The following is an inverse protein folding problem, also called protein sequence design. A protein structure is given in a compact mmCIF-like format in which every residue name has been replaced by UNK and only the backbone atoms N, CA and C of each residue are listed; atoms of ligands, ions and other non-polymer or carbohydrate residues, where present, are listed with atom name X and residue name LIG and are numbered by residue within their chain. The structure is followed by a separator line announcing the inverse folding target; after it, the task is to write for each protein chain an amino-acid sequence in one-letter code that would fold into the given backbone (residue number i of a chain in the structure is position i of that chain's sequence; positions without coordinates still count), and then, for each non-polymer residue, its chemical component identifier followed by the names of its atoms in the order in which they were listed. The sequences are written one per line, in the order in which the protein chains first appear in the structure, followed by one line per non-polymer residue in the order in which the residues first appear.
data_IF_214254157605
#
_entry.id   IF_214254157605
#
_cell.length_a   1.000
_cell.length_b   1.000
_cell.length_c   1.000
_cell.angle_alpha   90.00
_cell.angle_beta   90.00
_cell.angle_gamma   90.00
#
_symmetry.space_group_name_H-M   'P 1'
#
loop_
_entity.id
_entity.type
_entity.pdbx_description
1 polymer ?
#
# COMPACT_ATOMS: atom_id res chain seq x y z
N UNK A 1 -21.29 -11.18 19.45
CA UNK A 1 -20.64 -9.55 19.47
C UNK A 1 -19.68 -9.38 20.67
N UNK A 2 -18.44 -8.98 20.13
CA UNK A 2 -17.56 -8.28 21.03
C UNK A 2 -18.03 -6.86 21.48
N UNK A 3 -18.58 -6.95 22.80
CA UNK A 3 -18.54 -5.73 23.37
C UNK A 3 -17.57 -4.41 22.74
N UNK A 4 -17.90 -3.36 22.40
CA UNK A 4 -16.51 -2.74 21.95
C UNK A 4 -16.24 -1.53 22.88
N UNK A 5 -15.07 -1.90 23.78
CA UNK A 5 -14.68 -1.21 24.84
C UNK A 5 -14.69 0.27 24.83
N UNK A 6 -14.59 1.38 26.12
CA UNK A 6 -14.25 2.00 25.70
C UNK A 6 -12.88 2.82 25.62
N UNK A 7 -12.45 3.68 24.59
CA UNK A 7 -10.49 3.58 25.54
C UNK A 7 -10.70 4.92 25.24
N UNK A 8 -9.56 5.51 26.28
CA UNK A 8 -8.88 6.94 26.44
C UNK A 8 -7.40 6.90 26.16
N UNK A 9 -7.29 7.21 25.38
CA UNK A 9 -5.29 7.35 24.54
C UNK A 9 -4.97 8.89 24.99
N UNK A 10 -4.09 9.06 26.05
CA UNK A 10 -3.73 10.51 26.61
C UNK A 10 -2.03 10.49 26.55
N UNK A 11 -1.97 11.78 26.47
CA UNK A 11 -0.61 11.89 26.81
C UNK A 11 0.60 12.02 25.08
N UNK A 12 -0.17 11.21 24.36
CA UNK A 12 0.10 10.90 22.82
C UNK A 12 0.02 12.23 22.08
N UNK A 13 1.38 12.44 21.18
CA UNK A 13 1.61 13.07 20.18
C UNK A 13 0.72 12.96 19.00
N UNK A 14 -0.54 13.54 18.58
CA UNK A 14 -1.73 13.22 17.66
C UNK A 14 -1.36 13.88 16.47
N UNK A 15 -1.20 12.57 15.16
CA UNK A 15 -1.09 13.70 14.08
C UNK A 15 -1.59 12.72 12.72
N UNK A 16 -2.91 13.73 12.67
CA UNK A 16 -3.88 13.28 11.88
C UNK A 16 -3.55 14.06 10.39
N UNK A 17 -3.06 13.75 9.31
CA UNK A 17 -3.11 14.79 8.65
C UNK A 17 -4.32 15.72 7.79
N UNK A 18 -5.25 14.37 7.72
CA UNK A 18 -6.79 14.53 6.87
C UNK A 18 -7.35 16.22 8.00
N UNK A 19 -7.33 16.02 8.83
CA UNK A 19 -7.54 17.00 10.14
C UNK A 19 -6.74 18.53 10.30
N UNK A 20 -5.58 18.22 9.31
CA UNK A 20 -4.23 18.98 9.94
C UNK A 20 -4.07 19.17 11.37
N UNK A 21 -4.11 17.92 12.36
CA UNK A 21 -3.80 17.88 13.44
C UNK A 21 -1.97 17.60 13.65
N UNK A 22 -1.80 18.35 14.63
CA UNK A 22 -0.03 17.86 15.38
C UNK A 22 0.16 18.27 16.17
N UNK A 23 -0.02 18.01 17.04
CA UNK A 23 0.29 18.01 18.72
C UNK A 23 -0.33 17.08 19.78
N UNK A 24 0.39 17.28 21.07
CA UNK A 24 -0.45 16.56 22.12
C UNK A 24 -1.85 16.71 22.49
N UNK A 25 -2.47 15.70 22.00
CA UNK A 25 -4.10 15.66 22.90
C UNK A 25 -4.59 14.26 23.25
N UNK A 26 -5.71 14.39 23.97
CA UNK A 26 -6.09 12.90 24.26
C UNK A 26 -7.11 12.51 23.42
N UNK A 27 -7.15 11.18 23.07
CA UNK A 27 -7.98 10.69 21.87
C UNK A 27 -9.19 9.76 22.83
N UNK A 28 -10.41 9.80 22.07
CA UNK A 28 -11.34 8.86 22.75
C UNK A 28 -11.89 7.70 22.13
N UNK A 29 -12.18 7.07 22.28
CA UNK A 29 -12.68 5.81 21.32
C UNK A 29 -14.26 4.95 21.98
N UNK A 30 -14.94 5.35 21.52
CA UNK A 30 -16.40 4.24 22.16
C UNK A 30 -17.04 3.53 20.64
N UNK A 31 -17.85 2.62 21.23
CA UNK A 31 -18.92 1.44 20.06
C UNK A 31 -17.74 1.95 18.63
N UNK A 32 -16.67 1.09 18.58
CA UNK A 32 -15.64 1.13 17.23
C UNK A 32 -15.63 2.37 16.63
N UNK A 33 -15.44 3.74 17.28
CA UNK A 33 -15.60 4.67 16.38
C UNK A 33 -15.14 5.96 17.24
N UNK A 34 -13.88 6.74 16.81
CA UNK A 34 -13.85 8.22 17.04
C UNK A 34 -14.66 8.78 18.30
N UNK A 35 -14.50 9.24 19.22
CA UNK A 35 -15.35 9.88 20.08
C UNK A 35 -15.17 11.40 19.71
N UNK A 36 -14.26 11.80 20.25
CA UNK A 36 -13.63 13.08 20.58
C UNK A 36 -12.03 13.67 20.65
N UNK A 37 -11.64 14.47 19.91
CA UNK A 37 -10.27 14.19 20.23
C UNK A 37 -10.06 15.66 21.55
N UNK A 38 -9.50 15.68 22.47
CA UNK A 38 -9.07 16.82 23.40
C UNK A 38 -9.87 16.44 24.65
N UNK A 39 -10.54 17.20 25.32
CA UNK A 39 -11.48 16.99 26.46
C UNK A 39 -12.78 16.71 25.95
N UNK A 40 -13.62 15.10 27.40
CA UNK A 40 -14.39 15.34 26.62
C UNK A 40 -15.58 16.18 26.44
N UNK A 41 -16.73 16.67 25.97
CA UNK A 41 -17.87 17.25 25.97
C UNK A 41 -18.15 17.15 27.25
N UNK A 42 -18.64 18.07 28.10
CA UNK A 42 -19.09 17.97 29.64
C UNK A 42 -20.69 17.09 29.71
N UNK A 43 -21.01 16.94 28.59
CA UNK A 43 -22.59 16.54 28.33
C UNK A 43 -22.30 14.86 28.28
N UNK A 44 -21.12 14.56 27.94
CA UNK A 44 -20.65 13.49 27.71
C UNK A 44 -20.14 12.82 29.21
N UNK A 45 -19.24 13.55 29.59
CA UNK A 45 -17.93 13.16 31.01
C UNK A 45 -18.94 12.84 31.98
N UNK A 46 -20.03 13.15 32.33
CA UNK A 46 -21.15 12.93 33.55
C UNK A 46 -21.24 11.53 33.57
N UNK A 47 -21.52 10.91 32.40
CA UNK A 47 -22.05 8.94 32.31
C UNK A 47 -20.76 8.31 31.98
N UNK A 48 -19.79 9.00 31.14
CA UNK A 48 -18.72 8.42 30.77
C UNK A 48 -17.45 7.13 31.14
N UNK A 49 -17.85 6.55 31.31
CA UNK A 49 -17.22 5.46 32.13
C UNK A 49 -15.49 4.96 30.76
N UNK A 50 -14.85 5.21 31.17
CA UNK A 50 -13.28 4.58 30.64
C UNK A 50 -13.37 2.85 30.63
N UNK A 51 -12.96 1.85 30.18
CA UNK A 51 -12.89 0.42 30.17
C UNK A 51 -11.35 0.64 30.00
N UNK A 52 -10.50 0.84 29.08
CA UNK A 52 -9.21 1.19 29.21
C UNK A 52 -8.62 2.44 29.22
N UNK A 53 -7.27 2.74 29.75
CA UNK A 53 -6.75 3.78 29.33
C UNK A 53 -5.37 3.05 28.53
N UNK A 54 -4.96 4.06 27.58
CA UNK A 54 -3.56 3.68 27.32
C UNK A 54 -2.90 5.07 27.57
N UNK A 55 -1.41 4.73 28.15
CA UNK A 55 -0.40 6.07 28.06
C UNK A 55 0.34 6.12 26.64
N UNK A 56 -0.15 7.33 26.50
CA UNK A 56 0.73 7.21 24.93
C UNK A 56 2.12 8.50 25.14
N UNK A 57 2.50 8.55 26.29
CA UNK A 57 3.89 9.51 26.55
C UNK A 57 4.59 9.08 25.96
N UNK A 58 5.24 9.80 24.64
CA UNK A 58 6.35 9.58 23.41
C UNK A 58 6.47 8.85 22.71
N UNK A 59 4.88 8.80 22.55
CA UNK A 59 4.52 8.00 21.17
C UNK A 59 3.60 9.19 20.33
N UNK A 60 3.89 8.73 19.14
CA UNK A 60 2.95 8.79 17.82
C UNK A 60 2.00 8.37 18.30
N UNK A 61 0.74 9.34 18.10
CA UNK A 61 -1.29 8.52 18.29
C UNK A 61 -1.34 9.00 16.43
N UNK A 62 -1.50 8.12 15.58
CA UNK A 62 -2.05 8.44 13.79
C UNK A 62 -3.35 7.31 13.39
N UNK A 63 -3.55 7.72 12.82
CA UNK A 63 -4.55 7.11 12.32
C UNK A 63 -3.86 5.57 11.65
N UNK A 64 -4.83 4.78 11.46
CA UNK A 64 -4.49 3.37 11.47
C UNK A 64 -3.85 3.26 9.99
N UNK A 65 -2.62 3.09 9.23
CA UNK A 65 -2.26 2.96 7.63
C UNK A 65 -2.96 2.43 6.99
N UNK A 66 -3.10 2.99 5.78
CA UNK A 66 -3.85 2.28 4.86
C UNK A 66 -2.98 1.74 3.61
N UNK A 67 -2.83 0.57 3.53
CA UNK A 67 -1.34 -0.18 2.31
C UNK A 67 -2.22 -0.49 1.08
N UNK A 68 -2.25 -0.21 -0.03
CA UNK A 68 -2.62 -0.22 -1.55
C UNK A 68 -2.46 -0.91 -2.43
N UNK A 69 -1.42 -1.89 -1.53
CA UNK A 69 -0.83 -3.47 -2.29
C UNK A 69 -0.63 -4.28 -1.60
N UNK A 70 -1.01 -5.47 -0.99
CA UNK A 70 -0.93 -6.30 -0.17
C UNK A 70 -1.15 -7.88 -0.41
N UNK A 71 -0.45 -8.83 -1.37
CA UNK A 71 -0.73 -9.87 -1.54
C UNK A 71 -0.75 -10.77 -0.48
N UNK A 72 -1.85 -11.11 -0.03
CA UNK A 72 -2.24 -12.21 0.97
C UNK A 72 -2.35 -13.49 0.74
N UNK A 73 -1.96 -13.92 -0.19
CA UNK A 73 -1.72 -15.18 -0.55
C UNK A 73 -2.98 -16.03 -0.53
N UNK A 74 -3.90 -16.32 -0.27
CA UNK A 74 -5.06 -16.95 0.01
C UNK A 74 -5.62 -16.22 -0.75
N UNK A 75 -6.76 -16.77 -1.92
CA UNK A 75 -6.43 -18.49 -1.79
C UNK A 75 -5.54 -19.07 -3.00
N UNK A 76 -5.12 -20.29 -2.39
CA UNK A 76 -4.06 -21.13 -3.57
C UNK A 76 -2.82 -20.90 -3.61
N UNK A 77 -2.55 -19.97 -2.62
CA UNK A 77 -0.35 -19.88 -2.61
C UNK A 77 -0.10 -19.86 -1.30
N UNK A 78 -1.25 -20.23 -0.17
CA UNK A 78 -0.94 -20.60 1.02
C UNK A 78 0.69 -21.18 1.65
N UNK A 79 1.21 -22.05 0.52
CA UNK A 79 2.73 -22.16 0.95
C UNK A 79 3.48 -21.20 0.79
N UNK A 80 3.43 -19.92 0.44
CA UNK A 80 3.85 -18.47 0.37
C UNK A 80 3.66 -18.13 1.84
N UNK A 81 2.08 -17.98 1.73
CA UNK A 81 1.85 -17.31 3.54
C UNK A 81 0.44 -17.42 3.40
N UNK A 82 0.43 -17.29 4.47
CA UNK A 82 -1.50 -17.56 4.88
C UNK A 82 -2.06 -16.23 5.20
N UNK A 83 -3.66 -16.33 5.19
CA UNK A 83 -4.13 -15.00 5.48
C UNK A 83 -3.77 -14.64 6.54
N UNK A 84 -3.84 -15.51 7.86
CA UNK A 84 -3.68 -15.27 9.41
C UNK A 84 -2.57 -14.52 9.17
N UNK A 85 -1.29 -15.01 8.72
CA UNK A 85 0.41 -14.34 9.19
C UNK A 85 0.53 -13.43 8.15
N UNK A 86 -0.22 -13.05 6.99
CA UNK A 86 -0.37 -11.68 6.59
C UNK A 86 -1.19 -10.53 7.50
N UNK A 87 -2.14 -10.75 7.81
CA UNK A 87 -2.83 -10.11 9.04
C UNK A 87 -2.04 -9.91 10.01
N UNK A 88 -1.53 -10.70 10.55
CA UNK A 88 -0.86 -10.21 11.76
C UNK A 88 0.14 -9.55 11.60
N UNK A 89 1.16 -9.37 10.19
CA UNK A 89 2.20 -8.59 9.98
C UNK A 89 1.41 -7.53 9.68
N UNK A 90 0.25 -6.85 9.21
CA UNK A 90 -0.35 -6.20 9.04
C UNK A 90 -0.59 -5.45 10.55
N UNK A 91 -0.90 -6.07 11.40
CA UNK A 91 -1.24 -5.35 12.91
C UNK A 91 0.38 -5.00 13.44
N UNK A 92 1.16 -5.93 13.62
CA UNK A 92 2.52 -5.33 13.26
C UNK A 92 2.70 -4.31 12.99
N UNK A 93 2.82 -4.19 11.55
CA UNK A 93 3.20 -2.98 10.98
C UNK A 93 2.12 -1.73 11.35
N UNK A 94 1.10 -1.70 11.73
CA UNK A 94 0.02 -0.77 11.93
C UNK A 94 -0.94 -0.85 10.69
N UNK A 95 -0.79 -1.47 9.89
CA UNK A 95 -1.77 -1.50 8.96
C UNK A 95 -3.50 -1.83 9.04
N UNK A 96 -3.88 -0.80 9.25
CA UNK A 96 -5.74 -1.40 9.35
C UNK A 96 -5.98 -1.47 7.98
N UNK A 97 -5.99 -0.89 6.67
CA UNK A 97 -6.80 -1.39 6.24
C UNK A 97 -5.69 -2.02 4.81
N UNK A 98 -5.90 -3.04 4.23
CA UNK A 98 -5.13 -3.41 3.28
C UNK A 98 -6.14 -3.55 1.66
N UNK A 99 -5.78 -2.63 0.27
CA UNK A 99 -6.04 -3.20 -0.59
C UNK A 99 -4.97 -4.46 -1.09
N UNK A 100 -6.53 -5.63 -1.76
CA UNK A 100 -5.23 -6.63 -2.07
C UNK A 100 -5.82 -7.04 -3.88
N UNK A 101 -4.57 -7.06 -4.33
CA UNK A 101 -4.90 -7.61 -5.68
C UNK A 101 -5.45 -8.92 -6.11
N UNK A 102 -6.17 -9.20 -7.40
CA UNK A 102 -6.81 -10.14 -7.09
C UNK A 102 -6.46 -11.72 -8.20
N UNK A 103 -4.62 -11.68 -8.18
CA UNK A 103 -4.20 -12.83 -8.31
C UNK A 103 -3.63 -13.34 -7.50
N UNK A 104 -4.97 -14.52 -7.12
CA UNK A 104 -5.18 -15.06 -6.52
C UNK A 104 -5.24 -16.52 -7.30
N UNK A 105 -5.11 -17.67 -7.06
CA UNK A 105 -5.71 -19.10 -7.38
C UNK A 105 -6.49 -19.81 -6.87
N UNK A 106 -8.19 -19.88 -7.17
CA UNK A 106 -8.20 -19.03 -8.46
C UNK A 106 -8.06 -17.24 -8.27
N UNK A 107 -8.35 -17.16 -9.33
CA UNK A 107 -7.93 -15.26 -9.57
C UNK A 107 -9.70 -14.60 -9.10
N UNK A 108 -9.46 -13.55 -8.36
CA UNK A 108 -10.87 -12.92 -7.31
C UNK A 108 -11.46 -12.07 -8.81
N UNK A 109 -12.06 -13.26 -9.70
CA UNK A 109 -12.81 -13.08 -10.96
C UNK A 109 -14.69 -13.82 -10.52
N UNK A 110 -14.79 -13.93 -9.40
CA UNK A 110 -16.47 -14.23 -9.30
C UNK A 110 -16.72 -13.82 -7.76
N UNK A 111 -17.79 -13.38 -7.44
CA UNK A 111 -18.43 -12.82 -6.45
C UNK A 111 -18.54 -13.54 -5.43
N UNK A 112 -18.21 -15.46 -5.45
CA UNK A 112 -18.17 -16.37 -4.24
C UNK A 112 -16.71 -16.36 -3.57
N UNK A 113 -15.69 -16.13 -4.42
CA UNK A 113 -14.45 -16.03 -4.40
C UNK A 113 -13.89 -14.68 -3.29
N UNK A 114 -14.67 -13.23 -3.84
CA UNK A 114 -14.76 -12.43 -3.11
C UNK A 114 -14.95 -12.50 -1.24
N UNK A 115 -16.67 -12.99 -1.50
CA UNK A 115 -16.96 -13.12 -0.38
C UNK A 115 -16.30 -14.10 0.29
N UNK A 116 -15.72 -15.37 -0.04
CA UNK A 116 -15.57 -16.33 0.37
C UNK A 116 -13.87 -15.18 1.32
N UNK A 117 -12.74 -14.77 0.58
CA UNK A 117 -11.86 -14.03 1.18
C UNK A 117 -12.10 -13.27 2.42
N UNK A 118 -13.39 -12.10 2.09
CA UNK A 118 -13.70 -11.06 3.05
C UNK A 118 -14.61 -12.00 4.17
N UNK A 119 -14.96 -13.10 3.65
CA UNK A 119 -15.63 -13.92 5.32
C UNK A 119 -14.33 -14.19 6.08
N UNK A 120 -13.32 -14.70 5.65
CA UNK A 120 -12.36 -15.61 6.10
C UNK A 120 -11.39 -14.03 6.85
N UNK A 121 -11.57 -12.95 6.45
CA UNK A 121 -10.52 -12.00 6.63
C UNK A 121 -11.47 -11.77 7.87
N UNK A 122 -12.42 -11.31 7.79
CA UNK A 122 -13.60 -10.89 8.95
C UNK A 122 -13.46 -11.41 10.51
N UNK A 123 -13.61 -12.97 10.05
CA UNK A 123 -13.44 -13.58 11.14
C UNK A 123 -11.94 -13.36 11.91
N UNK A 124 -10.87 -13.73 11.37
CA UNK A 124 -9.86 -13.17 12.04
C UNK A 124 -9.63 -11.84 13.31
N UNK A 125 -10.85 -10.63 12.68
CA UNK A 125 -10.64 -9.68 13.76
C UNK A 125 -9.51 -8.64 13.41
N UNK A 126 -8.59 -8.39 11.95
CA UNK A 126 -7.61 -7.77 12.32
C UNK A 126 -8.24 -6.73 11.19
N UNK A 127 -7.25 -6.31 10.29
CA UNK A 127 -7.49 -5.45 8.95
C UNK A 127 -8.35 -5.76 8.94
N UNK A 128 -8.80 -4.45 8.40
CA UNK A 128 -10.09 -4.34 6.88
C UNK A 128 -9.60 -4.71 5.65
N UNK A 129 -9.93 -5.74 4.96
CA UNK A 129 -9.29 -6.43 3.68
C UNK A 129 -10.28 -5.92 2.52
N UNK A 130 -9.73 -5.16 1.55
CA UNK A 130 -10.05 -4.26 0.51
C UNK A 130 -10.03 -4.93 -0.78
N UNK A 131 -10.62 -6.32 -1.42
CA UNK A 131 -10.46 -6.74 -2.63
C UNK A 131 -10.38 -5.57 -4.03
N UNK A 132 -9.23 -6.16 -4.79
CA UNK A 132 -9.78 -5.86 -6.43
C UNK A 132 -10.33 -6.85 -6.82
N UNK A 133 -10.96 -7.08 -7.54
CA UNK A 133 -11.84 -8.02 -8.99
C UNK A 133 -10.95 -7.88 -9.90
N UNK A 134 -10.74 -9.16 -10.69
CA UNK A 134 -10.04 -8.98 -11.71
C UNK A 134 -10.77 -8.30 -12.95
N UNK A 135 -10.24 -7.40 -14.09
CA UNK A 135 -10.92 -6.60 -15.27
C UNK A 135 -10.90 -7.54 -15.84
N UNK A 136 -10.43 -8.92 -16.27
CA UNK A 136 -10.71 -10.43 -17.22
C UNK A 136 -10.85 -11.67 -16.89
N UNK A 137 -11.56 -12.28 -16.63
CA UNK A 137 -11.59 -13.75 -16.46
C UNK A 137 -10.42 -14.42 -16.63
N UNK A 138 -9.49 -15.26 -15.51
CA UNK A 138 -8.80 -15.56 -15.30
C UNK A 138 -7.45 -14.89 -15.27
N UNK A 139 -7.04 -13.64 -15.40
CA UNK A 139 -6.58 -12.38 -15.75
C UNK A 139 -5.69 -12.67 -17.19
N UNK A 140 -6.84 -13.02 -18.27
CA UNK A 140 -6.42 -13.61 -19.59
C UNK A 140 -6.07 -12.24 -20.49
N UNK A 141 -6.77 -11.38 -19.92
CA UNK A 141 -6.80 -10.26 -21.21
C UNK A 141 -7.60 -10.26 -22.39
N UNK A 142 -8.68 -11.49 -22.27
CA UNK A 142 -9.37 -11.91 -23.47
C UNK A 142 -11.06 -11.48 -22.88
N UNK A 143 -11.78 -11.95 -22.16
CA UNK A 143 -13.03 -11.37 -21.85
C UNK A 143 -13.36 -10.41 -20.48
N UNK A 144 -14.19 -9.77 -20.28
CA UNK A 144 -14.05 -8.91 -19.26
C UNK A 144 -15.66 -10.00 -18.40
N UNK A 145 -14.74 -9.49 -16.44
CA UNK A 145 -15.18 -9.92 -15.65
C UNK A 145 -17.21 -9.56 -15.61
N UNK A 146 -17.49 -9.64 -14.42
CA UNK A 146 -18.95 -8.86 -14.63
C UNK A 146 -18.94 -8.13 -13.16
N UNK A 147 -17.88 -6.67 -13.81
CA UNK A 147 -17.27 -6.19 -12.16
C UNK A 147 -18.75 -5.74 -11.58
N UNK A 148 -19.63 -5.56 -11.93
CA UNK A 148 -21.39 -5.20 -11.26
C UNK A 148 -21.16 -6.26 -10.26
N UNK A 149 -21.04 -7.61 -10.46
CA UNK A 149 -21.61 -8.48 -9.11
C UNK A 149 -20.28 -8.49 -8.28
N UNK A 150 -19.04 -8.58 -8.90
CA UNK A 150 -18.21 -8.21 -8.11
C UNK A 150 -18.07 -6.87 -6.91
N UNK A 151 -18.45 -5.85 -7.31
CA UNK A 151 -18.97 -4.37 -6.43
C UNK A 151 -19.72 -5.22 -5.75
N UNK A 152 -20.81 -5.97 -6.06
CA UNK A 152 -21.54 -6.07 -4.73
C UNK A 152 -21.29 -7.04 -4.01
N UNK A 153 -19.86 -7.69 -3.94
CA UNK A 153 -19.50 -8.96 -3.25
C UNK A 153 -18.57 -8.26 -2.61
N UNK A 154 -18.31 -6.36 -2.87
CA UNK A 154 -17.57 -5.72 -1.95
C UNK A 154 -16.20 -5.67 -2.14
N UNK A 155 -15.93 -5.59 -3.81
CA UNK A 155 -14.76 -5.20 -4.56
C UNK A 155 -14.72 -3.39 -4.44
N UNK A 156 -13.40 -2.80 -4.61
CA UNK A 156 -13.63 -1.24 -4.51
C UNK A 156 -12.92 -0.73 -5.60
N UNK A 157 -12.47 -2.09 -6.61
CA UNK A 157 -12.00 -1.41 -7.80
C UNK A 157 -11.33 -2.59 -8.83
N UNK A 158 -11.20 -3.02 -9.72
CA UNK A 158 -10.59 -3.58 -10.76
C UNK A 158 -9.13 -3.35 -11.06
N UNK A 159 -8.39 -4.64 -11.19
CA UNK A 159 -7.06 -4.73 -11.43
C UNK A 159 -7.20 -5.78 -12.70
N UNK A 160 -5.75 -5.86 -13.33
CA UNK A 160 -5.14 -6.57 -14.02
C UNK A 160 -3.66 -7.51 -13.68
N UNK A 161 -3.80 -7.12 -12.34
CA UNK A 161 -2.37 -7.58 -11.29
C UNK A 161 -0.92 -7.08 -11.85
N UNK A 162 0.01 -8.07 -12.01
CA UNK A 162 1.10 -8.22 -12.83
C UNK A 162 1.08 -8.42 -14.28
N UNK A 163 -0.35 -8.76 -15.20
CA UNK A 163 -0.32 -9.28 -16.59
C UNK A 163 -0.25 -7.74 -16.94
N UNK A 164 0.04 -7.80 -17.77
CA UNK A 164 -0.47 -6.59 -19.02
C UNK A 164 -1.46 -7.01 -20.18
N UNK A 165 -2.75 -6.17 -20.27
CA UNK A 165 -3.28 -6.20 -21.40
C UNK A 165 -2.84 -6.14 -22.72
N UNK A 166 -2.74 -7.20 -23.45
CA UNK A 166 -2.05 -6.87 -24.54
C UNK A 166 -3.14 -5.93 -26.05
N UNK A 167 -4.65 -6.66 -25.76
CA UNK A 167 -5.51 -5.99 -26.76
C UNK A 167 -5.52 -4.34 -26.11
N UNK A 168 -5.53 -3.78 -26.95
CA UNK A 168 -5.97 -2.77 -26.21
C UNK A 168 -7.44 -2.34 -26.35
N UNK A 169 -8.29 -2.83 -27.13
CA UNK A 169 -9.60 -2.82 -27.29
C UNK A 169 -9.92 -3.16 -26.26
N UNK A 170 -9.88 -5.13 -25.65
CA UNK A 170 -10.21 -5.09 -24.29
C UNK A 170 -10.29 -4.20 -23.52
N UNK A 171 -9.09 -3.56 -22.99
CA UNK A 171 -8.73 -2.17 -22.24
C UNK A 171 -9.42 -1.34 -22.65
N UNK A 172 -9.84 -0.62 -23.43
CA UNK A 172 -10.67 0.31 -24.05
C UNK A 172 -12.23 -0.09 -23.59
N UNK A 173 -12.61 -1.32 -23.62
CA UNK A 173 -13.89 -1.90 -23.06
C UNK A 173 -14.27 -1.80 -21.67
N UNK A 174 -13.18 -2.18 -21.00
CA UNK A 174 -12.87 -2.88 -19.77
C UNK A 174 -12.93 -1.18 -18.37
N UNK A 175 -12.66 -0.06 -19.69
CA UNK A 175 -12.55 1.38 -18.93
C UNK A 175 -14.13 2.11 -19.85
N UNK A 176 -14.84 1.87 -20.83
CA UNK A 176 -15.85 2.24 -20.80
C UNK A 176 -16.90 1.50 -19.76
N UNK A 177 -16.60 0.41 -19.56
CA UNK A 177 -17.21 -0.80 -18.25
C UNK A 177 -17.01 0.36 -16.91
N UNK A 178 -16.12 0.50 -16.34
CA UNK A 178 -15.89 1.11 -15.14
C UNK A 178 -16.05 2.03 -15.10
N UNK A 179 -16.77 3.13 -16.20
CA UNK A 179 -16.52 4.72 -16.36
C UNK A 179 -18.19 4.66 -16.27
N UNK A 180 -18.83 3.94 -16.88
CA UNK A 180 -20.19 3.65 -16.36
C UNK A 180 -20.67 3.55 -15.42
N UNK A 181 -19.99 2.70 -14.25
CA UNK A 181 -20.57 2.43 -12.96
C UNK A 181 -19.83 3.47 -12.09
N UNK A 182 -18.90 4.11 -12.35
CA UNK A 182 -18.24 4.78 -11.45
C UNK A 182 -17.12 4.30 -11.21
N UNK A 183 -16.85 3.28 -11.51
CA UNK A 183 -15.18 2.17 -11.13
C UNK A 183 -14.03 2.79 -11.31
N UNK A 184 -13.39 2.39 -10.12
CA UNK A 184 -11.71 2.50 -10.07
C UNK A 184 -10.72 1.65 -11.16
N UNK A 185 -10.41 1.74 -12.34
CA UNK A 185 -9.12 1.07 -12.56
C UNK A 185 -7.55 0.46 -12.20
N UNK A 186 -7.33 -0.21 -12.29
CA UNK A 186 -5.87 -0.26 -11.25
C UNK A 186 -5.05 -1.12 -12.00
N UNK A 187 -4.29 -0.58 -12.52
CA UNK A 187 -3.52 -1.14 -13.83
C UNK A 187 -1.91 -0.46 -13.35
N UNK A 188 -0.85 -1.83 -13.16
CA UNK A 188 0.21 -1.56 -13.20
C UNK A 188 1.12 -1.34 -15.00
N UNK A 189 1.82 -0.37 -15.14
CA UNK A 189 1.50 0.45 -16.79
C UNK A 189 2.95 -0.55 -17.08
N UNK A 190 2.88 -1.35 -18.10
CA UNK A 190 3.84 -2.20 -18.36
C UNK A 190 3.82 -2.71 -20.19
N UNK A 191 4.31 -2.43 -21.15
CA UNK A 191 4.07 -2.99 -22.29
C UNK A 191 4.33 -4.93 -22.45
N UNK A 192 3.20 -5.06 -22.87
CA UNK A 192 3.28 -6.64 -22.82
C UNK A 192 4.51 -7.42 -23.15
N UNK A 193 5.41 -7.07 -24.42
CA UNK A 193 6.71 -7.36 -25.35
C UNK A 193 7.88 -6.96 -25.04
N UNK A 194 8.07 -5.41 -24.40
CA UNK A 194 9.27 -4.61 -24.21
C UNK A 194 9.75 -4.89 -22.83
N UNK A 195 10.75 -5.48 -22.56
CA UNK A 195 11.09 -5.96 -21.74
C UNK A 195 10.54 -7.48 -20.71
N UNK A 196 10.17 -8.34 -21.76
CA UNK A 196 9.36 -9.79 -21.92
C UNK A 196 10.37 -10.37 -20.96
N UNK A 197 10.26 -11.17 -19.96
CA UNK A 197 11.12 -11.97 -18.90
C UNK A 197 12.58 -11.53 -18.60
N UNK A 198 12.82 -10.02 -18.59
CA UNK A 198 13.48 -8.92 -18.08
C UNK A 198 13.31 -9.03 -16.39
N UNK A 199 14.39 -9.21 -15.86
CA UNK A 199 15.19 -9.27 -14.37
C UNK A 199 15.71 -8.31 -13.54
N UNK A 200 16.31 -7.21 -14.65
CA UNK A 200 16.66 -6.12 -13.55
C UNK A 200 16.34 -5.02 -14.93
N UNK A 201 16.78 -3.91 -14.29
CA UNK A 201 16.16 -2.62 -14.92
C UNK A 201 17.12 -2.47 -15.85
N UNK A 202 16.95 -1.76 -17.15
CA UNK A 202 17.85 -1.77 -18.30
C UNK A 202 18.90 -0.87 -18.76
N UNK A 203 20.23 -1.20 -18.15
CA UNK A 203 21.57 0.28 -18.24
C UNK A 203 22.59 -0.63 -17.63
N UNK A 204 23.76 -0.12 -17.33
CA UNK A 204 25.36 -0.18 -17.72
C UNK A 204 25.28 -1.74 -16.61
N UNK A 205 24.42 -1.70 -15.16
CA UNK A 205 24.52 -2.51 -14.30
C UNK A 205 23.73 -3.87 -14.78
N UNK A 206 22.78 -3.99 -15.41
CA UNK A 206 22.09 -5.40 -16.15
C UNK A 206 23.17 -5.63 -16.86
N UNK A 207 23.56 -5.05 -17.59
CA UNK A 207 24.76 -5.65 -19.04
C UNK A 207 25.80 -6.08 -18.50
N UNK A 208 26.46 -5.27 -17.34
CA UNK A 208 28.01 -5.66 -16.94
C UNK A 208 27.61 -7.29 -15.92
N UNK A 209 26.07 -7.59 -15.20
CA UNK A 209 25.81 -8.62 -14.67
C UNK A 209 25.50 -9.80 -15.71
N UNK A 210 25.26 -9.38 -17.60
CA UNK A 210 24.39 -10.37 -18.03
C UNK A 210 23.10 -10.93 -17.60
N UNK A 211 22.31 -9.90 -17.09
CA UNK A 211 21.06 -9.72 -16.78
C UNK A 211 20.25 -9.34 -17.83
N UNK A 212 19.02 -10.07 -18.41
CA UNK A 212 17.92 -9.50 -18.95
C UNK A 212 17.08 -8.33 -18.43
N UNK A 213 16.93 -7.13 -19.30
CA UNK A 213 16.45 -5.57 -18.81
C UNK A 213 15.28 -5.60 -19.14
N UNK A 214 14.69 -4.88 -17.94
CA UNK A 214 13.40 -4.34 -18.50
C UNK A 214 13.49 -2.49 -18.57
N UNK A 215 13.64 -2.40 -19.96
CA UNK A 215 13.97 -1.58 -20.45
C UNK A 215 12.57 0.41 -19.89
N UNK A 216 12.67 1.18 -19.28
CA UNK A 216 11.48 2.48 -19.19
C UNK A 216 10.81 2.52 -19.86
N UNK A 217 10.89 2.31 -21.32
CA UNK A 217 9.96 2.56 -22.30
C UNK A 217 9.10 1.17 -22.17
N UNK A 218 9.08 0.27 -21.36
CA UNK A 218 7.87 -0.13 -21.41
C UNK A 218 6.86 0.02 -20.43
N UNK A 219 7.48 0.74 -19.48
CA UNK A 219 6.39 2.11 -18.22
C UNK A 219 5.92 2.93 -18.98
N UNK A 220 6.49 3.64 -19.90
CA UNK A 220 6.05 4.80 -20.86
C UNK A 220 5.37 4.63 -21.98
N UNK A 221 5.49 3.80 -22.56
CA UNK A 221 4.74 3.20 -23.55
C UNK A 221 3.26 2.89 -23.20
N UNK A 222 3.00 2.35 -21.99
CA UNK A 222 2.37 1.55 -21.29
C UNK A 222 1.18 2.94 -21.12
N UNK A 223 1.96 4.09 -20.21
CA UNK A 223 1.24 4.88 -20.16
C UNK A 223 1.06 5.95 -21.06
N UNK A 224 1.35 6.00 -22.09
CA UNK A 224 0.78 6.87 -23.33
C UNK A 224 -0.45 6.02 -24.19
N UNK A 225 -0.61 4.58 -24.11
CA UNK A 225 -1.86 4.28 -24.30
C UNK A 225 -2.81 3.61 -23.33
N UNK A 226 -2.78 4.26 -21.98
CA UNK A 226 -3.80 4.47 -20.74
C UNK A 226 -3.89 5.43 -21.06
N UNK A 227 -3.18 6.85 -21.09
CA UNK A 227 -3.59 8.20 -21.22
C UNK A 227 -4.65 8.52 -22.00
N UNK A 228 -4.22 7.93 -23.69
CA UNK A 228 -4.80 8.12 -24.56
C UNK A 228 -6.63 7.55 -24.66
N UNK A 229 -6.55 6.46 -23.66
CA UNK A 229 -8.13 5.43 -23.19
C UNK A 229 -8.36 6.22 -22.48
N UNK A 230 -8.26 6.97 -21.62
CA UNK A 230 -8.80 7.47 -20.31
C UNK A 230 -9.12 8.54 -21.13
N UNK A 231 -8.46 9.95 -22.14
CA UNK A 231 -9.15 10.91 -22.66
C UNK A 231 -10.69 10.18 -24.11
N UNK A 232 -10.32 9.30 -24.13
CA UNK A 232 -11.51 8.62 -24.64
C UNK A 232 -12.55 8.27 -24.30
N UNK A 233 -12.13 7.84 -22.83
CA UNK A 233 -13.59 7.52 -22.09
C UNK A 233 -13.58 7.87 -21.03
N UNK A 234 -13.00 8.98 -20.22
CA UNK A 234 -13.50 9.40 -19.32
C UNK A 234 -13.08 8.35 -18.14
N UNK A 235 -12.44 7.40 -18.27
CA UNK A 235 -12.44 6.71 -16.87
C UNK A 235 -11.34 6.81 -15.79
N UNK A 236 -11.73 6.81 -14.54
CA UNK A 236 -11.01 6.72 -13.28
C UNK A 236 -9.83 5.78 -13.40
N UNK A 237 -8.45 6.63 -13.76
CA UNK A 237 -7.44 4.82 -13.35
C UNK A 237 -6.36 5.42 -12.33
N UNK A 238 -6.03 4.43 -11.59
CA UNK A 238 -4.80 4.48 -10.40
C UNK A 238 -3.87 3.48 -11.44
N UNK A 239 -2.47 4.49 -11.36
CA UNK A 239 -1.43 3.28 -11.62
C UNK A 239 -0.82 2.92 -10.50
N UNK A 240 -0.71 1.33 -10.69
CA UNK A 240 0.08 0.99 -9.13
C UNK A 240 1.96 0.73 -9.69
N UNK A 241 2.38 1.04 -8.82
CA UNK A 241 3.80 1.23 -8.59
C UNK A 241 4.65 1.40 -9.78
N UNK A 242 4.64 2.75 -9.65
CA UNK A 242 5.51 3.72 -10.61
C UNK A 242 6.95 3.34 -10.43
N UNK A 243 8.09 3.10 -11.32
CA UNK A 243 9.45 3.46 -11.21
C UNK A 243 10.16 3.97 -11.58
N UNK A 244 9.99 5.14 -12.76
CA UNK A 244 10.85 5.65 -13.20
C UNK A 244 10.65 7.19 -13.73
N UNK A 245 11.55 7.99 -13.52
CA UNK A 245 11.16 9.26 -13.35
C UNK A 245 10.58 9.85 -14.96
N UNK A 246 10.78 8.88 -16.09
CA UNK A 246 10.24 9.40 -17.14
C UNK A 246 8.70 9.31 -17.06
N UNK A 247 8.33 8.66 -16.44
CA UNK A 247 6.92 7.84 -15.91
C UNK A 247 6.22 9.12 -15.19
N UNK A 248 6.85 9.85 -14.26
CA UNK A 248 6.30 10.86 -13.48
C UNK A 248 6.07 12.28 -14.10
N UNK A 249 7.22 12.45 -15.50
CA UNK A 249 6.85 13.31 -16.05
C UNK A 249 5.43 13.56 -16.91
N UNK A 250 5.00 11.76 -17.48
CA UNK A 250 3.82 11.74 -18.05
C UNK A 250 2.60 11.88 -17.39
N UNK A 251 3.14 11.47 -16.28
CA UNK A 251 1.76 11.76 -14.50
C UNK A 251 1.25 13.18 -14.26
N UNK A 252 2.67 13.83 -14.60
CA UNK A 252 2.45 15.40 -14.03
C UNK A 252 1.60 16.10 -15.46
N UNK A 253 1.79 15.43 -16.86
CA UNK A 253 1.00 16.25 -17.79
C UNK A 253 -0.39 15.67 -17.89
N UNK A 254 -0.70 14.43 -17.25
CA UNK A 254 -1.84 13.74 -17.74
C UNK A 254 -2.64 14.39 -16.39
N UNK A 255 -2.22 14.65 -15.03
CA UNK A 255 -2.78 15.49 -13.88
C UNK A 255 -3.25 16.86 -14.11
N UNK A 256 -2.14 17.92 -14.67
CA UNK A 256 -2.16 18.83 -15.21
C UNK A 256 -3.47 19.29 -16.32
N UNK A 257 -3.25 18.17 -17.57
CA UNK A 257 -4.40 18.13 -18.38
C UNK A 257 -6.11 17.57 -17.72
N UNK A 258 -6.33 17.47 -16.68
CA UNK A 258 -7.45 16.70 -15.58
C UNK A 258 -7.56 15.60 -15.61
N UNK A 259 -7.05 14.82 -16.42
CA UNK A 259 -7.67 13.45 -16.30
C UNK A 259 -7.29 12.86 -14.99
N UNK A 260 -8.52 12.00 -14.77
CA UNK A 260 -8.59 11.60 -13.31
C UNK A 260 -7.67 10.14 -13.00
N UNK A 261 -6.73 10.38 -12.99
CA UNK A 261 -5.50 9.64 -12.61
C UNK A 261 -4.85 10.19 -11.13
N UNK A 262 -4.50 8.61 -10.46
CA UNK A 262 -3.71 8.55 -9.52
C UNK A 262 -2.31 7.59 -9.60
N UNK A 263 -1.26 7.87 -8.39
CA UNK A 263 -0.56 6.71 -8.70
C UNK A 263 -0.06 6.69 -7.60
N UNK A 264 0.79 5.40 -7.24
CA UNK A 264 1.33 4.84 -6.10
C UNK A 264 2.84 4.72 -6.45
N UNK A 265 3.70 4.70 -5.47
CA UNK A 265 4.75 3.63 -6.13
C UNK A 265 5.52 2.55 -4.15
N UNK A 266 6.13 1.81 -4.61
CA UNK A 266 6.58 0.74 -3.43
C UNK A 266 7.61 1.86 -2.67
N UNK A 267 7.23 0.94 -1.11
CA UNK A 267 8.12 1.47 -0.04
C UNK A 267 9.99 1.10 -0.31
N UNK A 268 9.75 0.13 -1.08
CA UNK A 268 11.37 -0.44 -1.06
C UNK A 268 11.75 0.57 -2.14
N UNK A 269 10.88 0.74 -3.31
CA UNK A 269 11.43 1.98 -4.59
C UNK A 269 12.24 3.46 -4.35
N UNK A 270 11.75 3.83 -2.92
CA UNK A 270 11.84 5.00 -2.36
C UNK A 270 13.17 4.90 -1.94
N UNK A 271 13.99 3.78 -1.60
CA UNK A 271 15.22 3.17 -0.43
C UNK A 271 16.23 2.90 -1.57
N UNK A 272 16.08 1.87 -2.35
CA UNK A 272 16.69 0.97 -3.26
C UNK A 272 17.00 1.63 -4.64
N UNK A 273 18.14 1.05 -5.45
CA UNK A 273 18.85 1.36 -6.64
C UNK A 273 19.08 0.01 -7.19
N UNK A 274 19.19 -0.26 -8.84
CA UNK A 274 19.60 -1.12 -8.98
C UNK A 274 20.77 -1.57 -8.63
N UNK A 275 21.99 -0.61 -8.07
CA UNK A 275 22.91 -1.79 -7.65
C UNK A 275 22.89 -2.19 -6.13
N UNK A 276 21.67 -2.03 -5.55
CA UNK A 276 21.20 -2.76 -4.44
C UNK A 276 21.06 -4.29 -5.08
N UNK A 277 21.63 -4.67 -6.22
CA UNK A 277 21.42 -6.10 -6.85
C UNK A 277 22.82 -6.83 -6.02
N UNK A 278 23.64 -6.24 -6.20
CA UNK A 278 25.08 -6.16 -5.84
C UNK A 278 25.89 -7.15 -6.59
N UNK A 279 25.98 -8.73 -5.87
CA UNK A 279 26.41 -9.85 -5.89
C UNK A 279 25.06 -11.02 -6.19
N UNK A 280 24.04 -10.64 -7.35
CA UNK A 280 23.12 -11.21 -7.71
C UNK A 280 21.88 -11.46 -5.73
N UNK A 281 22.01 -10.50 -5.37
CA UNK A 281 20.68 -10.97 -4.01
C UNK A 281 19.83 -11.19 -4.45
N UNK A 282 19.28 -11.88 -4.36
CA UNK A 282 17.47 -12.48 -4.81
C UNK A 282 16.33 -11.47 -4.06
N UNK A 283 16.52 -11.57 -2.98
CA UNK A 283 15.78 -10.38 -2.05
C UNK A 283 15.69 -9.03 -2.72
N UNK A 284 16.64 -8.59 -3.54
CA UNK A 284 16.84 -7.57 -4.36
C UNK A 284 15.80 -7.45 -5.85
N UNK A 285 15.24 -9.35 -5.89
CA UNK A 285 14.67 -9.05 -7.13
C UNK A 285 13.32 -9.22 -6.79
N UNK A 286 12.60 -7.80 -7.72
CA UNK A 286 11.39 -6.77 -7.37
C UNK A 286 11.02 -6.90 -8.63
N UNK A 287 9.63 -6.74 -9.09
CA UNK A 287 8.88 -6.49 -10.15
C UNK A 287 7.71 -5.45 -9.47
N UNK A 288 7.77 -4.21 -10.06
CA UNK A 288 9.26 -3.37 -11.25
C UNK A 288 10.40 -3.44 -10.74
N UNK A 289 11.34 -3.87 -11.68
CA UNK A 289 12.70 -4.08 -10.76
C UNK A 289 13.01 -2.74 -10.31
N UNK A 290 13.78 -2.47 -9.39
CA UNK A 290 14.64 -1.21 -8.67
C UNK A 290 15.60 -0.66 -10.09
N UNK A 291 15.64 0.50 -9.98
CA UNK A 291 16.19 1.75 -11.08
C UNK A 291 16.87 2.23 -10.73
N UNK A 292 17.69 3.15 -11.67
CA UNK A 292 18.84 3.61 -11.17
C UNK A 292 18.32 5.38 -9.90
N UNK A 293 19.69 5.09 -9.46
CA UNK A 293 19.37 6.55 -8.60
C UNK A 293 18.51 7.76 -8.71
N UNK A 294 18.41 8.31 -10.58
CA UNK A 294 18.01 9.14 -10.89
C UNK A 294 16.22 9.09 -10.24
N UNK A 295 16.20 7.90 -11.53
CA UNK A 295 14.61 7.27 -10.86
C UNK A 295 14.34 7.19 -9.35
N UNK A 296 14.99 6.71 -8.81
CA UNK A 296 14.36 6.80 -6.96
C UNK A 296 14.48 8.30 -6.49
N UNK A 297 15.36 9.44 -7.01
CA UNK A 297 15.16 10.51 -6.26
C UNK A 297 13.90 11.55 -7.17
N UNK A 298 13.65 10.98 -8.30
CA UNK A 298 12.60 11.82 -9.08
C UNK A 298 11.56 11.13 -8.41
N UNK A 299 10.91 9.60 -7.54
CA UNK A 299 9.97 8.70 -7.03
C UNK A 299 10.05 9.91 -6.15
N UNK A 300 11.06 10.08 -5.27
CA UNK A 300 11.09 10.90 -3.70
C UNK A 300 10.42 12.33 -3.57
N UNK A 301 10.92 13.03 -4.91
CA UNK A 301 10.18 14.53 -5.15
C UNK A 301 8.95 14.73 -6.17
N UNK A 302 8.30 13.45 -6.47
CA UNK A 302 7.25 12.87 -6.81
C UNK A 302 6.41 12.92 -5.58
N UNK A 303 6.89 12.58 -4.27
CA UNK A 303 6.19 12.35 -3.23
C UNK A 303 5.97 13.45 -3.00
N UNK A 304 6.77 14.32 -2.80
CA UNK A 304 7.01 15.87 -2.02
C UNK A 304 5.72 16.82 -2.86
N UNK A 305 5.99 16.51 -3.95
CA UNK A 305 4.92 17.50 -4.77
C UNK A 305 3.45 17.06 -5.35
N UNK A 306 3.27 16.16 -4.95
CA UNK A 306 1.64 15.43 -5.10
C UNK A 306 1.64 14.93 -6.13
N UNK A 307 3.08 14.78 -7.08
CA UNK A 307 2.43 13.84 -8.11
C UNK A 307 2.32 12.53 -7.95
N UNK A 308 2.88 11.76 -6.86
CA UNK A 308 2.68 10.23 -6.43
C UNK A 308 1.61 11.20 -5.37
N UNK A 309 0.62 9.95 -5.68
CA UNK A 309 -0.39 10.02 -4.70
C UNK A 309 -0.22 9.01 -2.93
N UNK A 310 -0.08 8.10 -3.00
CA UNK A 310 0.34 7.26 -2.30
C UNK A 310 1.86 6.38 -1.84
N UNK A 311 2.24 5.72 -0.84
CA UNK A 311 3.05 5.18 -0.79
C UNK A 311 2.15 3.50 -0.08
N UNK A 312 2.90 2.72 -1.23
CA UNK A 312 2.44 1.33 -0.56
C UNK A 312 3.70 0.31 -0.52
N UNK A 313 3.18 -0.54 0.50
CA UNK A 313 4.52 -1.78 0.76
C UNK A 313 4.49 -2.26 -0.15
N UNK A 314 3.62 -2.79 -1.29
CA UNK A 314 3.99 -3.77 -2.44
C UNK A 314 4.20 -5.20 -1.70
N UNK A 315 3.63 -5.75 -0.83
CA UNK A 315 4.15 -6.67 -0.12
C UNK A 315 3.51 -7.57 -0.83
N UNK A 316 4.61 -8.58 -1.06
CA UNK A 316 4.66 -9.61 -1.61
C UNK A 316 5.21 -11.12 -1.37
N UNK A 317 4.46 -11.85 -0.46
CA UNK A 317 5.56 -12.90 0.22
C UNK A 317 6.01 -13.74 -0.63
N UNK A 318 7.23 -14.34 -0.83
CA UNK A 318 7.95 -15.57 -1.31
C UNK A 318 7.99 -16.86 -0.75
N UNK A 319 8.26 -17.52 -0.82
CA UNK A 319 8.77 -18.93 -0.40
C UNK A 319 10.29 -18.91 -0.61
N UNK A 320 10.42 -19.69 0.51
CA UNK A 320 12.13 -20.02 0.89
C UNK A 320 12.64 -20.21 -0.04
N UNK A 321 11.93 -21.83 -0.78
CA UNK A 321 12.62 -22.17 -2.39
C UNK A 321 12.90 -21.18 -3.43
N UNK A 322 11.86 -20.60 -3.60
CA UNK A 322 12.01 -20.00 -4.96
C UNK A 322 12.90 -18.37 -4.79
N UNK A 323 13.08 -18.21 -3.21
CA UNK A 323 14.40 -17.01 -3.55
C UNK A 323 15.99 -17.28 -2.87
N UNK A 324 15.93 -18.74 -2.80
CA UNK A 324 17.44 -19.59 -3.08
C UNK A 324 17.88 -19.66 -4.59
N UNK A 325 17.03 -19.86 -5.39
CA UNK A 325 16.94 -19.96 -7.06
C UNK A 325 17.95 -18.71 -7.88
N UNK A 326 19.09 -18.92 -8.50
CA UNK A 326 20.05 -17.46 -8.81
C UNK A 326 19.08 -16.23 -8.99
N UNK A 327 19.42 -15.14 -9.13
CA UNK A 327 18.66 -14.00 -9.37
C UNK A 327 17.76 -13.90 -10.57
N UNK A 328 18.30 -14.40 -11.87
CA UNK A 328 17.50 -14.50 -12.45
C UNK A 328 15.99 -15.46 -12.79
N UNK A 329 16.17 -16.31 -11.67
CA UNK A 329 15.38 -17.15 -11.73
C UNK A 329 14.49 -17.59 -10.35
N UNK A 330 15.05 -16.51 -9.54
CA UNK A 330 14.64 -16.53 -8.26
C UNK A 330 12.88 -15.42 -8.36
N UNK A 331 12.09 -15.87 -7.87
CA UNK A 331 10.78 -15.57 -7.79
C UNK A 331 10.58 -13.76 -7.62
N UNK A 332 10.29 -12.62 -7.79
CA UNK A 332 9.94 -11.12 -8.02
C UNK A 332 9.05 -11.21 -6.38
N UNK A 333 9.55 -10.06 -5.61
CA UNK A 333 8.79 -9.80 -4.26
C UNK A 333 8.84 -9.70 -2.83
N UNK A 334 9.03 -9.07 -2.17
CA UNK A 334 9.74 -8.98 -0.89
C UNK A 334 8.20 -8.47 0.35
N UNK A 335 8.48 -9.43 1.20
CA UNK A 335 7.73 -8.93 2.33
C UNK A 335 8.09 -7.15 2.79
N UNK A 336 6.61 -6.35 3.15
CA UNK A 336 6.85 -4.73 2.88
C UNK A 336 5.51 -4.48 4.13
N UNK A 337 4.78 -5.10 4.47
CA UNK A 337 3.76 -4.88 5.82
C UNK A 337 4.41 -4.19 6.68
N UNK A 338 5.03 -4.60 7.22
CA UNK A 338 5.80 -4.47 8.59
C UNK A 338 6.67 -3.36 8.64
N UNK A 339 8.03 -3.37 7.25
CA UNK A 339 8.05 -2.03 7.08
C UNK A 339 7.79 -1.03 6.39
N UNK A 340 6.59 -0.84 6.14
CA UNK A 340 6.08 0.72 5.73
C UNK A 340 6.08 1.63 6.29
N UNK A 341 5.78 1.48 7.43
CA UNK A 341 6.14 2.65 8.90
C UNK A 341 7.71 3.19 8.71
N UNK A 342 8.35 2.08 9.11
CA UNK A 342 10.19 2.47 9.07
C UNK A 342 10.51 2.63 7.80
N UNK A 343 10.10 2.68 6.36
CA UNK A 343 10.62 3.30 5.27
C UNK A 343 9.95 4.65 5.20
N UNK A 344 8.95 4.58 5.69
CA UNK A 344 7.95 5.86 5.16
C UNK A 344 8.88 7.40 6.18
N UNK A 345 9.21 6.66 7.58
CA UNK A 345 10.15 7.69 8.81
C UNK A 345 11.57 7.73 7.83
N UNK A 346 11.62 6.89 7.66
CA UNK A 346 13.11 6.58 6.59
C UNK A 346 13.01 8.10 5.65
N UNK A 347 12.55 7.76 5.04
CA UNK A 347 12.29 9.14 4.00
C UNK A 347 11.88 10.32 4.41
N UNK A 348 11.29 10.61 5.06
CA UNK A 348 10.83 11.62 6.49
C UNK A 348 12.10 12.74 6.70
N UNK A 349 12.66 11.47 7.07
CA UNK A 349 14.07 11.93 7.81
C UNK A 349 15.55 12.46 6.43
N UNK A 350 15.20 11.39 5.85
CA UNK A 350 16.81 11.12 4.99
C UNK A 350 16.13 12.62 3.31
N UNK A 351 15.14 12.67 3.08
CA UNK A 351 14.60 13.57 2.47
C UNK A 351 13.63 14.47 2.41
N UNK A 352 12.43 14.23 2.55
CA UNK A 352 11.69 15.11 3.27
C UNK A 352 12.26 16.10 4.14
N UNK A 353 12.62 16.29 4.91
CA UNK A 353 13.13 17.03 6.00
C UNK A 353 13.50 18.15 5.18
N UNK A 354 14.47 17.82 4.56
CA UNK A 354 15.64 18.95 4.08
C UNK A 354 15.03 19.12 2.68
N UNK A 355 13.50 19.10 2.34
CA UNK A 355 12.97 19.81 0.94
C UNK A 355 11.87 20.78 1.57
N UNK A 356 11.83 20.17 3.34
CA UNK A 356 10.51 21.23 3.86
C UNK A 356 10.43 22.40 3.93
N UNK A 357 9.55 23.76 2.94
CA UNK A 357 9.52 25.00 3.35
C UNK A 357 8.27 25.12 3.66
N UNK A 358 7.28 24.03 3.86
CA UNK A 358 5.89 23.87 3.73
C UNK A 358 5.33 24.14 5.40
N UNK A 359 4.36 24.33 5.72
CA UNK A 359 3.12 24.28 7.09
C UNK A 359 3.24 23.21 8.13
N UNK A 360 3.11 22.30 7.18
CA UNK A 360 3.68 20.83 7.34
C UNK A 360 4.49 20.23 8.32
N UNK A 361 4.73 19.45 9.02
CA UNK A 361 6.05 18.69 9.49
C UNK A 361 6.30 17.99 8.21
N UNK A 362 7.16 17.48 8.63
CA UNK A 362 7.78 16.63 6.78
C UNK A 362 7.43 14.90 7.65
N UNK A 363 7.29 14.79 8.86
CA UNK A 363 6.47 13.83 9.48
C UNK A 363 4.83 13.29 9.07
N UNK A 364 4.04 14.37 9.10
CA UNK A 364 3.24 14.48 8.60
C UNK A 364 2.33 14.65 7.51
N UNK A 365 3.52 15.46 6.85
CA UNK A 365 2.88 14.45 5.02
C UNK A 365 4.20 13.34 4.55
N UNK A 366 4.65 12.87 5.23
CA UNK A 366 5.09 11.23 5.27
C UNK A 366 3.34 10.44 5.38
N UNK A 367 3.40 10.64 6.64
CA UNK A 367 1.91 10.05 7.59
C UNK A 367 1.11 9.55 6.63
N UNK A 368 0.57 11.10 6.00
CA UNK A 368 -0.80 11.58 4.99
C UNK A 368 -0.47 10.57 3.50
N UNK A 369 0.82 10.04 3.43
CA UNK A 369 0.87 9.31 1.99
C UNK A 369 0.78 7.65 2.09
N UNK A 370 0.29 6.93 3.33
CA UNK A 370 0.02 5.65 3.75
C UNK A 370 -1.48 5.81 4.84
N UNK A 371 -1.67 7.22 4.74
CA UNK A 371 -3.05 7.18 5.51
C UNK A 371 -4.17 7.82 5.14
N UNK A 372 -4.47 9.14 4.76
CA UNK A 372 -5.07 10.22 4.53
C UNK A 372 -5.50 9.99 2.58
N UNK A 373 -4.39 10.04 2.18
CA UNK A 373 -3.97 9.94 0.76
C UNK A 373 -4.19 8.51 0.23
N UNK A 374 -3.61 7.67 0.80
CA UNK A 374 -4.23 6.47 0.61
C UNK A 374 -5.25 5.79 0.49
N UNK A 375 -6.07 6.10 1.69
CA UNK A 375 -7.52 5.91 1.62
C UNK A 375 -8.53 6.82 0.62
N UNK A 376 -7.87 8.23 0.55
CA UNK A 376 -8.39 8.93 -0.97
C UNK A 376 -8.26 7.98 -2.52
N UNK A 377 -7.38 7.29 -2.57
CA UNK A 377 -6.98 6.70 -3.92
C UNK A 377 -7.97 5.09 -3.87
N UNK A 378 -8.00 4.78 -2.80
CA UNK A 378 -8.84 3.94 -2.65
C UNK A 378 -10.19 4.39 -2.04
N UNK A 379 -10.83 5.10 -2.20
CA UNK A 379 -12.22 5.69 -1.90
C UNK A 379 -12.68 4.83 -0.81
N UNK A 380 -11.75 4.95 0.41
CA UNK A 380 -12.66 4.18 1.69
C UNK A 380 -12.21 5.35 2.48
N UNK A 381 -13.40 5.35 3.37
CA UNK A 381 -13.42 6.22 4.76
C UNK A 381 -12.42 5.77 5.67
N UNK A 382 -11.33 5.53 5.32
CA UNK A 382 -10.47 5.88 6.58
C UNK A 382 -9.03 6.22 6.55
N UNK A 383 -8.19 6.48 7.38
CA UNK A 383 -7.08 7.06 6.78
C UNK A 383 -7.00 8.39 8.25
N UNK A 384 -8.21 8.35 8.82
CA UNK A 384 -8.85 9.59 9.89
C UNK A 384 -9.27 9.66 11.23
N UNK A 385 -8.64 10.29 11.86
CA UNK A 385 -9.29 10.26 13.33
C UNK A 385 -10.28 11.34 13.45
N UNK A 386 -11.09 11.79 12.53
CA UNK A 386 -12.45 12.58 12.10
C UNK A 386 -13.79 11.95 13.27
N UNK A 387 -14.15 12.79 14.27
CA UNK A 387 -14.96 12.02 15.04
C UNK A 387 -16.05 11.66 14.35
N UNK A 388 -16.53 10.20 14.78
CA UNK A 388 -17.80 9.85 13.97
C UNK A 388 -16.82 8.47 13.09
N UNK A 389 -15.65 8.39 12.55
CA UNK A 389 -15.42 7.83 12.13
C UNK A 389 -15.03 6.47 12.64
N UNK A 390 -14.22 5.67 11.94
CA UNK A 390 -13.80 4.58 12.47
C UNK A 390 -12.49 4.21 13.18
N UNK A 391 -12.70 3.55 14.39
CA UNK A 391 -11.77 3.82 15.58
C UNK A 391 -10.44 3.00 14.84
N UNK A 392 -9.98 3.31 14.59
CA UNK A 392 -8.51 2.63 13.19
C UNK A 392 -7.77 3.35 13.83
N UNK A 393 -6.66 3.35 15.07
CA UNK A 393 -5.53 4.15 15.88
C UNK A 393 -4.28 3.33 15.38
N UNK A 394 -3.37 3.91 15.11
CA UNK A 394 -1.75 3.61 15.32
C UNK A 394 -0.96 4.26 16.52
N UNK A 395 -0.62 3.70 17.45
CA UNK A 395 1.05 3.97 18.17
C UNK A 395 2.00 3.78 18.15
N UNK A 396 2.76 4.32 17.80
CA UNK A 396 4.62 3.48 17.20
C UNK A 396 5.23 4.82 18.25
N UNK A 397 6.85 4.02 18.50
CA UNK A 397 7.66 4.89 18.90
C UNK A 397 8.35 4.99 17.41
N UNK A 398 8.71 6.53 17.16
CA UNK A 398 9.34 7.28 16.10
C UNK A 398 10.85 6.85 16.15
N UNK A 399 11.33 7.23 17.22
CA UNK A 399 13.15 7.31 17.80
C UNK A 399 12.96 5.98 18.01
N UNK A 400 12.09 4.30 18.40
CA UNK A 400 12.58 3.11 18.53
C UNK A 400 13.20 2.49 17.41
N UNK A 401 14.61 1.88 17.41
CA UNK A 401 15.22 1.25 16.61
C UNK A 401 15.16 -0.11 16.63
N UNK A 402 14.91 -1.04 15.32
CA UNK A 402 15.15 -2.24 15.15
C UNK A 402 15.95 -2.60 14.11
N UNK A 403 16.32 -3.41 14.11
CA UNK A 403 17.22 -4.67 13.06
C UNK A 403 16.40 -5.59 12.51
N UNK A 404 15.94 -5.15 11.13
CA UNK A 404 15.00 -6.07 10.38
C UNK A 404 15.78 -7.64 9.86
N UNK A 405 15.18 -8.86 10.91
CA UNK A 405 15.38 -9.91 10.89
C UNK A 405 14.48 -10.92 10.51
N UNK A 406 14.68 -12.26 10.27
CA UNK A 406 13.49 -13.50 9.78
C UNK A 406 12.75 -13.44 11.07
N UNK A 407 13.62 -13.27 12.11
CA UNK A 407 12.65 -13.80 13.29
C UNK A 407 11.62 -12.38 13.91
N UNK A 408 12.40 -11.31 13.36
CA UNK A 408 10.88 -10.23 13.83
C UNK A 408 10.19 -9.79 12.89
N UNK A 409 10.05 -10.75 11.96
CA UNK A 409 8.63 -10.40 10.88
C UNK A 409 7.71 -11.50 11.38
N UNK A 410 6.27 -10.93 11.46
CA UNK A 410 5.70 -12.16 11.63
C UNK A 410 5.15 -12.76 10.39
N UNK A 411 4.90 -11.95 8.91
CA UNK A 411 4.93 -12.59 7.97
C UNK A 411 5.36 -13.84 7.36
N UNK A 412 4.85 -14.75 6.97
CA UNK A 412 5.38 -15.74 6.93
C UNK A 412 6.49 -15.85 5.58
N UNK A 413 6.37 -15.19 4.87
CA UNK A 413 7.30 -14.69 3.71
C UNK A 413 8.49 -13.89 4.83
N UNK A 414 9.45 -14.07 4.75
CA UNK A 414 10.56 -13.60 5.14
C UNK A 414 11.79 -12.64 4.50
N UNK A 415 11.18 -12.84 3.06
CA UNK A 415 12.53 -11.83 2.11
C UNK A 415 12.14 -10.66 1.99
N UNK A 416 13.44 -9.62 1.93
CA UNK A 416 13.19 -8.24 2.03
C UNK A 416 14.68 -7.88 2.06
N UNK A 417 15.09 -6.50 0.85
CA UNK A 417 15.98 -6.00 0.76
C UNK A 417 16.68 -5.47 2.11
N UNK A 418 15.79 -5.66 3.11
CA UNK A 418 16.09 -4.55 3.78
C UNK A 418 16.70 -5.60 5.19
N UNK A 419 16.79 -6.96 5.22
CA UNK A 419 17.62 -7.96 5.91
C UNK A 419 18.79 -7.57 6.63
N UNK A 420 19.08 -7.45 7.40
CA UNK A 420 19.87 -6.71 8.52
C UNK A 420 19.76 -5.39 8.43
N UNK A 421 19.39 -4.24 8.03
CA UNK A 421 19.05 -3.12 8.32
C UNK A 421 18.87 -2.66 9.45
N UNK A 422 18.88 -1.78 10.26
CA UNK A 422 18.74 -1.21 11.37
C UNK A 422 17.70 0.00 11.10
N UNK A 423 16.48 0.03 11.19
CA UNK A 423 15.49 0.89 11.01
C UNK A 423 14.81 1.92 12.18
N UNK A 424 14.57 2.90 12.08
CA UNK A 424 13.77 3.39 13.02
C UNK A 424 12.20 3.25 12.98
N UNK A 425 11.17 3.51 13.63
CA UNK A 425 9.93 3.46 13.79
C UNK A 425 9.50 2.00 14.16
N UNK A 426 8.83 1.95 15.02
CA UNK A 426 8.44 0.67 15.93
C UNK A 426 6.76 0.90 16.10
N UNK A 427 5.88 0.21 16.06
CA UNK A 427 4.69 0.20 16.48
C UNK A 427 4.75 -0.71 18.13
N UNK A 428 3.70 -0.08 18.41
CA UNK A 428 3.58 -0.26 19.95
C UNK A 428 2.06 -0.78 20.18
N UNK A 429 0.87 -0.39 19.46
CA UNK A 429 -0.43 -0.87 19.65
C UNK A 429 -0.86 -0.40 18.41
N UNK A 430 -1.64 -1.35 17.41
CA UNK A 430 -2.83 -0.84 16.45
C UNK A 430 -3.97 -1.46 17.05
N UNK A 431 -4.82 -0.20 16.87
CA UNK A 431 -6.47 -0.54 17.24
C UNK A 431 -7.38 -0.41 16.20
N UNK A 432 -8.02 -1.87 15.92
CA UNK A 432 -9.24 -1.24 14.41
C UNK A 432 -10.31 -1.85 15.06
N UNK A 433 -11.09 -1.09 14.38
CA UNK A 433 -13.01 -0.57 14.78
C UNK A 433 -12.85 -0.25 16.46
N UNK A 434 -11.89 -0.18 17.18
CA UNK A 434 -12.14 0.31 18.51
C UNK A 434 -11.79 -1.00 19.66
N UNK A 435 -11.49 -1.73 18.83
CA UNK A 435 -10.28 -3.01 19.67
C UNK A 435 -8.55 -2.90 19.37
N UNK A 436 -8.03 -3.70 20.80
CA UNK A 436 -7.07 -3.59 20.32
C UNK A 436 -6.71 -5.37 19.98
N UNK A 437 -5.88 -4.78 18.73
CA UNK A 437 -5.87 -5.99 17.50
C UNK A 437 -4.11 -6.37 18.12
N UNK A 438 -3.60 -5.52 18.33
CA UNK A 438 -1.72 -5.82 18.57
C UNK A 438 -1.65 -4.89 19.56
N UNK A 439 -0.75 -5.29 20.79
CA UNK A 439 0.04 -4.63 21.50
C UNK A 439 1.67 -5.46 21.87
N UNK A 440 2.62 -4.88 21.87
CA UNK A 440 3.88 -5.16 21.60
C UNK A 440 4.05 -5.46 23.09
#
# INVERSE_FOLDING_TARGET
MNVTKTIHIKNGRLIDPANGIDGIHDLYLADGKVLTIGALPAEIAAGFTVDQTIDATGLIVSPGFVDLSARLREPGFEYKATLESEMQAAMQGGVTSLVCPPDTDPVLDEPGLVEMLKHRAHKLNQAHVHPLGALTMGLKGESLTEMSALTASGCIGFSHAEQPIEDTNVLLRAMQYAKTFGYTVWLRPQDAHIGRGGVAASGPLASRLGLSGVPVMSETIALHTIFELMRATGARVHLCRISAAASLELIRKAKAEGLPVTCDVGAHHIHMTDADIGFFDSNARMDPPFRSQRDRDAIRLGLLDGTVDALCSDHTPVDDDEKLLPFGEASPGATGLELLLSLTLKWADDYASKQDTGDHSALSRALSRITSEAARVAGLDAGTLSVGAVADVVLFDAGAHWTVEASALASQGKHTPFLGYNLSGQVQTTIVAGHVAYQR
#
